data_IF_418284792869
#
_entry.id   IF_418284792869
#
_cell.length_a   1.000
_cell.length_b   1.000
_cell.length_c   1.000
_cell.angle_alpha   90.00
_cell.angle_beta   90.00
_cell.angle_gamma   90.00
#
_symmetry.space_group_name_H-M   'P 1'
#
loop_
_entity.id
_entity.type
_entity.pdbx_description
1 polymer ?
#
# COMPACT_ATOMS: atom_id res chain seq x y z
N UNK A 1 24.19 6.00 -23.28
CA UNK A 1 23.46 7.18 -22.74
C UNK A 1 22.14 6.29 -21.44
N UNK A 2 22.25 6.36 -20.26
CA UNK A 2 21.35 6.06 -19.14
C UNK A 2 19.79 7.09 -19.37
N UNK A 3 18.70 6.81 -19.94
CA UNK A 3 17.34 7.52 -20.02
C UNK A 3 17.70 7.72 -18.52
N UNK A 4 17.10 9.12 -18.62
CA UNK A 4 16.52 9.64 -16.55
C UNK A 4 14.96 9.17 -16.97
N UNK A 5 15.24 8.94 -15.29
CA UNK A 5 13.68 8.46 -15.24
C UNK A 5 12.94 9.70 -14.73
N UNK A 6 11.63 9.62 -15.57
CA UNK A 6 10.61 10.42 -15.42
C UNK A 6 9.92 10.13 -14.29
N UNK A 7 9.82 11.37 -13.26
CA UNK A 7 9.37 11.21 -12.00
C UNK A 7 7.77 11.17 -12.03
N UNK A 8 7.04 11.54 -12.93
CA UNK A 8 5.73 11.07 -13.50
C UNK A 8 5.33 9.55 -13.67
N UNK A 9 6.73 8.88 -13.80
CA UNK A 9 6.68 7.57 -13.73
C UNK A 9 6.49 6.79 -12.54
N UNK A 10 7.11 7.68 -11.38
CA UNK A 10 6.58 7.45 -10.06
C UNK A 10 5.59 7.77 -9.53
N UNK A 11 4.48 7.85 -10.61
CA UNK A 11 3.08 8.04 -10.04
C UNK A 11 1.98 7.34 -9.42
N UNK A 12 1.94 6.98 -8.23
CA UNK A 12 1.39 6.03 -7.73
C UNK A 12 0.21 5.46 -8.54
N UNK A 13 0.35 4.35 -9.35
CA UNK A 13 -1.49 3.79 -10.08
C UNK A 13 -1.61 3.07 -8.88
N UNK A 14 -3.22 3.17 -8.86
CA UNK A 14 -4.05 3.10 -8.06
C UNK A 14 -4.32 1.66 -8.73
N UNK A 15 -4.95 0.43 -7.91
CA UNK A 15 -5.78 -0.34 -8.33
C UNK A 15 -7.34 0.60 -9.04
N UNK A 16 -7.84 -0.30 -9.87
CA UNK A 16 -9.44 0.21 -10.56
C UNK A 16 -10.05 0.05 -9.13
N UNK A 17 -10.93 0.91 -9.11
CA UNK A 17 -12.32 0.44 -8.05
C UNK A 17 -13.27 -1.05 -8.23
N UNK A 18 -12.59 -1.33 -7.23
CA UNK A 18 -13.47 -2.74 -7.10
C UNK A 18 -15.41 -2.38 -6.86
N UNK A 19 -15.62 -3.26 -7.30
CA UNK A 19 -17.78 -3.46 -7.33
C UNK A 19 -17.32 -4.67 -6.96
N UNK A 20 -18.10 -4.77 -5.03
CA UNK A 20 -18.68 -6.10 -5.26
C UNK A 20 -20.37 -6.23 -5.12
N UNK A 21 -20.55 -7.33 -5.89
CA UNK A 21 -21.81 -8.46 -6.01
C UNK A 21 -22.51 -9.16 -5.08
N UNK A 22 -22.57 -8.81 -3.70
CA UNK A 22 -23.55 -9.90 -2.66
C UNK A 22 -24.76 -10.53 -3.00
N UNK A 23 -25.15 -11.58 -2.97
CA UNK A 23 -26.57 -12.17 -3.08
C UNK A 23 -27.12 -11.94 -4.44
N UNK A 24 -28.30 -12.48 -4.66
CA UNK A 24 -29.42 -13.14 -5.28
C UNK A 24 -28.93 -13.84 -6.92
N UNK A 25 -29.98 -13.64 -7.83
CA UNK A 25 -29.87 -14.22 -8.57
C UNK A 25 -29.16 -13.90 -9.81
N UNK A 26 -28.08 -14.97 -10.47
CA UNK A 26 -27.09 -15.09 -11.47
C UNK A 26 -27.46 -14.08 -12.59
N UNK A 27 -28.30 -13.57 -13.19
CA UNK A 27 -29.07 -12.44 -14.11
C UNK A 27 -28.77 -11.26 -13.91
N UNK A 28 -29.19 -11.00 -12.96
CA UNK A 28 -28.99 -9.20 -12.70
C UNK A 28 -27.75 -9.18 -12.33
N UNK A 29 -26.50 -10.07 -11.52
CA UNK A 29 -25.21 -10.03 -11.73
C UNK A 29 -24.30 -9.50 -13.44
N UNK A 30 -24.76 -10.48 -14.07
CA UNK A 30 -24.47 -10.62 -15.81
C UNK A 30 -24.65 -9.10 -16.00
N UNK A 31 -26.35 -8.37 -15.90
CA UNK A 31 -26.35 -7.41 -16.48
C UNK A 31 -25.40 -5.96 -16.05
N UNK A 32 -24.65 -6.34 -15.04
CA UNK A 32 -23.80 -5.42 -14.42
C UNK A 32 -22.58 -5.62 -14.68
N UNK A 33 -22.13 -6.14 -15.34
CA UNK A 33 -20.26 -6.13 -15.86
C UNK A 33 -20.02 -5.48 -16.13
N UNK A 34 -20.91 -5.34 -17.77
CA UNK A 34 -19.99 -4.18 -18.74
C UNK A 34 -20.33 -2.98 -18.36
N UNK A 35 -21.91 -2.16 -18.02
CA UNK A 35 -22.10 -0.89 -17.33
C UNK A 35 -21.37 -0.32 -16.66
N UNK A 36 -20.84 -1.10 -15.53
CA UNK A 36 -19.98 -0.77 -14.41
C UNK A 36 -18.60 -1.11 -14.63
N UNK A 37 -17.82 -1.77 -15.79
CA UNK A 37 -16.90 -2.02 -16.46
C UNK A 37 -16.11 -0.67 -17.42
N UNK A 38 -17.37 0.09 -18.05
CA UNK A 38 -17.32 0.97 -18.93
C UNK A 38 -17.14 2.16 -17.87
N UNK A 39 -17.55 2.35 -16.84
CA UNK A 39 -17.24 3.21 -15.58
C UNK A 39 -16.07 3.11 -15.60
N UNK A 40 -15.22 2.31 -15.44
CA UNK A 40 -13.58 1.91 -15.28
C UNK A 40 -14.18 1.18 -13.57
N UNK A 41 -15.02 0.73 -13.84
CA UNK A 41 -14.90 -0.69 -12.40
C UNK A 41 -14.57 -2.06 -12.23
N UNK A 42 -13.65 -2.26 -11.54
CA UNK A 42 -13.16 -4.28 -11.88
C UNK A 42 -14.50 -4.63 -10.63
N UNK A 43 -15.16 -5.31 -11.33
CA UNK A 43 -16.76 -6.24 -10.86
C UNK A 43 -16.03 -7.41 -10.45
N UNK A 44 -16.51 -7.96 -9.63
CA UNK A 44 -15.86 -9.20 -8.61
C UNK A 44 -18.06 -9.71 -7.98
N UNK A 45 -18.08 -10.68 -8.56
CA UNK A 45 -19.08 -11.13 -8.10
C UNK A 45 -19.20 -12.45 -6.92
N UNK A 46 -19.46 -12.53 -5.82
CA UNK A 46 -19.49 -13.99 -5.00
C UNK A 46 -20.52 -14.11 -3.94
N UNK A 47 -21.05 -15.02 -3.76
CA UNK A 47 -21.94 -15.72 -3.10
C UNK A 47 -21.90 -15.33 -1.72
N UNK A 48 -20.97 -15.25 -1.08
CA UNK A 48 -20.30 -14.88 0.27
C UNK A 48 -19.14 -13.82 0.30
N UNK A 49 -18.95 -13.22 1.81
CA UNK A 49 -17.73 -12.59 2.11
C UNK A 49 -16.75 -13.29 2.54
N UNK A 50 -16.96 -14.58 2.51
CA UNK A 50 -16.27 -15.36 3.48
C UNK A 50 -14.51 -15.49 2.93
N UNK A 51 -14.19 -15.26 1.85
CA UNK A 51 -12.51 -15.12 1.32
C UNK A 51 -11.89 -14.38 0.87
N UNK A 52 -12.57 -12.97 0.55
CA UNK A 52 -11.66 -11.76 0.42
C UNK A 52 -11.62 -10.85 1.00
N UNK A 53 -9.95 -10.70 1.60
CA UNK A 53 -9.29 -10.01 2.19
C UNK A 53 -9.86 -8.59 1.77
N UNK A 54 -10.49 -8.28 0.67
CA UNK A 54 -10.22 -6.89 -0.44
C UNK A 54 -11.34 -5.92 -0.26
N UNK A 55 -12.69 -6.80 -0.19
CA UNK A 55 -13.98 -6.34 0.20
C UNK A 55 -13.81 -4.69 1.03
N UNK A 56 -13.00 -4.98 1.94
CA UNK A 56 -13.26 -3.70 2.84
C UNK A 56 -13.05 -2.68 2.22
N UNK A 57 -12.23 -2.82 0.45
CA UNK A 57 -11.64 -1.73 0.27
C UNK A 57 -11.98 -1.78 -1.35
N UNK A 58 -13.23 -1.85 -0.92
CA UNK A 58 -14.09 -1.89 -2.72
C UNK A 58 -14.76 -0.52 -2.90
N UNK A 59 -14.69 0.23 -3.50
CA UNK A 59 -15.28 1.04 -3.61
C UNK A 59 -16.85 1.36 -3.73
N UNK A 60 -17.52 -0.09 -3.97
CA UNK A 60 -18.76 -0.57 -3.77
C UNK A 60 -19.12 -1.79 -3.19
N UNK A 61 -20.35 -1.87 -2.05
CA UNK A 61 -20.60 -3.34 -1.98
C UNK A 61 -21.94 -3.25 -2.15
N UNK A 62 -22.85 -4.02 -3.22
CA UNK A 62 -24.13 -4.15 -3.85
C UNK A 62 -24.55 -5.68 -3.42
N UNK A 63 -25.21 -4.77 -2.19
CA UNK A 63 -26.25 -6.07 -1.58
C UNK A 63 -27.55 -6.48 -2.05
N UNK A 64 -28.25 -8.07 -2.01
CA UNK A 64 -29.00 -8.08 -2.78
C UNK A 64 -29.71 -9.15 -2.27
N UNK A 65 -30.95 -8.94 -1.68
CA UNK A 65 -31.54 -10.55 -0.95
C UNK A 65 -31.59 -11.25 -1.96
N UNK A 66 -31.33 -12.54 -1.48
CA UNK A 66 -31.85 -13.96 -2.66
C UNK A 66 -33.00 -14.74 -2.13
N UNK A 67 -33.10 -14.38 -0.87
CA UNK A 67 -34.76 -15.05 -0.82
C UNK A 67 -35.30 -13.75 0.50
N UNK A 68 -36.78 -13.55 1.09
CA UNK A 68 -37.11 -12.47 2.04
C UNK A 68 -37.12 -12.87 3.00
N UNK A 69 -36.29 -14.01 3.74
CA UNK A 69 -35.54 -14.08 4.64
C UNK A 69 -34.28 -13.64 4.89
N UNK A 70 -33.59 -13.15 4.16
CA UNK A 70 -31.91 -12.32 3.86
C UNK A 70 -31.75 -11.26 4.30
N UNK A 71 -30.92 -11.28 5.63
CA UNK A 71 -30.79 -10.21 5.94
C UNK A 71 -29.39 -9.17 5.77
N UNK A 72 -29.60 -7.69 5.30
CA UNK A 72 -28.00 -7.37 5.37
C UNK A 72 -27.09 -7.34 6.39
N UNK A 73 -27.72 -7.85 7.42
CA UNK A 73 -26.48 -7.28 8.50
C UNK A 73 -26.03 -8.04 9.27
N UNK A 74 -25.29 -9.59 8.74
CA UNK A 74 -24.25 -10.30 9.14
C UNK A 74 -23.14 -10.05 8.42
N UNK A 75 -23.68 -9.24 6.85
CA UNK A 75 -22.46 -8.69 6.24
C UNK A 75 -22.07 -7.49 6.38
N UNK A 76 -22.89 -6.32 7.10
CA UNK A 76 -22.70 -4.66 7.64
C UNK A 76 -21.87 -5.04 8.67
N UNK A 77 -21.83 -6.22 9.32
CA UNK A 77 -21.27 -6.26 10.84
C UNK A 77 -19.50 -7.05 9.99
N UNK A 78 -19.39 -7.56 9.38
CA UNK A 78 -18.58 -7.86 8.90
C UNK A 78 -17.54 -7.05 7.90
N UNK A 79 -18.21 -5.77 7.43
CA UNK A 79 -17.49 -5.24 6.61
C UNK A 79 -17.13 -3.73 7.80
N UNK A 80 -17.99 -3.75 8.56
CA UNK A 80 -17.61 -2.66 10.19
C UNK A 80 -16.36 -3.28 10.04
N UNK A 81 -15.61 -4.86 10.43
CA UNK A 81 -14.31 -5.23 10.95
C UNK A 81 -13.29 -4.98 10.23
N UNK A 82 -13.72 -4.66 9.01
CA UNK A 82 -12.93 -4.83 7.63
C UNK A 82 -12.16 -3.35 8.06
N UNK A 83 -10.55 -3.53 7.60
CA UNK A 83 -9.91 -2.28 7.72
C UNK A 83 -9.78 -1.92 6.29
N UNK A 84 -10.73 -0.85 5.83
CA UNK A 84 -10.77 0.03 4.53
C UNK A 84 -9.15 1.07 4.25
N UNK A 85 -8.68 0.18 3.22
CA UNK A 85 -7.20 0.44 3.13
C UNK A 85 -6.73 0.15 1.44
N UNK A 86 -6.46 1.74 0.87
CA UNK A 86 -5.51 1.70 -0.41
C UNK A 86 -4.56 1.40 -0.35
N UNK A 87 -3.60 0.38 -1.35
CA UNK A 87 -2.45 0.30 -2.16
C UNK A 87 -2.71 0.71 -3.42
N UNK A 88 -1.48 1.46 -3.82
CA UNK A 88 -1.13 2.11 -5.07
C UNK A 88 0.42 1.35 -5.20
N UNK A 89 0.39 0.87 -6.14
CA UNK A 89 1.71 0.45 -6.87
C UNK A 89 2.65 1.88 -7.56
N UNK A 90 4.20 1.87 -6.90
CA UNK A 90 5.20 3.16 -7.33
C UNK A 90 5.70 2.20 -8.15
N UNK A 91 6.42 1.16 -7.58
CA UNK A 91 7.29 0.47 -8.75
C UNK A 91 7.16 -1.26 -8.56
N UNK A 92 6.79 -1.88 -9.90
CA UNK A 92 6.54 -3.54 -9.92
C UNK A 92 8.05 -3.33 -10.53
N UNK A 93 8.95 -3.91 -9.71
CA UNK A 93 10.16 -4.85 -9.69
C UNK A 93 10.28 -6.16 -10.23
N UNK A 94 9.07 -6.48 -10.53
CA UNK A 94 9.00 -7.86 -11.43
C UNK A 94 9.22 -7.74 -13.07
N UNK A 95 8.73 -6.56 -13.58
CA UNK A 95 9.20 -5.88 -14.82
C UNK A 95 10.29 -5.14 -14.66
N UNK A 96 11.51 -5.88 -15.52
CA UNK A 96 13.02 -4.70 -15.59
C UNK A 96 12.62 -3.63 -16.47
N UNK A 97 12.69 -2.61 -15.68
CA UNK A 97 13.19 -1.16 -16.02
C UNK A 97 14.67 -1.17 -15.99
N UNK A 98 15.15 -0.38 -17.17
CA UNK A 98 16.54 0.00 -16.77
C UNK A 98 16.70 1.50 -16.46
N UNK A 99 16.01 2.34 -16.31
CA UNK A 99 15.87 3.40 -15.88
C UNK A 99 16.00 3.49 -13.86
N UNK A 100 14.36 2.83 -13.84
CA UNK A 100 14.80 2.76 -12.61
C UNK A 100 15.58 1.75 -11.85
N UNK A 101 16.25 0.82 -12.60
CA UNK A 101 17.39 -0.26 -11.88
C UNK A 101 18.96 1.23 -12.07
N UNK A 102 18.79 1.85 -12.80
CA UNK A 102 20.16 3.24 -12.93
C UNK A 102 19.79 3.89 -11.93
N UNK A 103 18.37 4.18 -10.93
CA UNK A 103 18.35 4.70 -9.83
C UNK A 103 19.20 4.08 -8.43
N UNK A 104 19.49 3.06 -8.26
CA UNK A 104 20.15 2.25 -7.38
C UNK A 104 21.62 1.91 -7.53
N UNK A 105 22.07 2.31 -6.17
CA UNK A 105 23.77 2.67 -6.43
C UNK A 105 23.92 2.00 -4.73
N UNK A 106 25.01 1.07 -4.45
CA UNK A 106 25.75 0.41 -3.65
C UNK A 106 26.19 2.05 -2.62
N UNK A 107 25.92 1.96 -1.14
CA UNK A 107 26.80 2.76 -0.48
C UNK A 107 26.88 1.67 0.85
N UNK A 108 28.03 1.42 0.95
CA UNK A 108 28.92 0.32 1.74
C UNK A 108 30.05 1.21 2.96
N UNK A 109 30.38 0.12 3.78
CA UNK A 109 31.06 0.73 5.27
C UNK A 109 32.45 0.82 4.73
N UNK A 110 32.64 1.56 3.37
CA UNK A 110 33.78 1.81 3.25
C UNK A 110 34.80 2.45 3.09
N UNK A 111 34.58 3.74 3.52
CA UNK A 111 34.49 4.95 4.16
C UNK A 111 35.80 4.89 5.49
N UNK A 112 35.39 3.78 6.20
CA UNK A 112 36.13 3.61 7.34
C UNK A 112 37.20 2.69 7.30
N UNK A 113 37.39 1.85 6.05
CA UNK A 113 38.31 1.13 6.14
C UNK A 113 37.17 -0.30 5.83
N UNK A 114 35.91 -0.62 6.12
CA UNK A 114 35.07 -1.67 6.33
C UNK A 114 35.16 -2.27 4.58
N UNK A 115 35.17 -3.79 4.79
CA UNK A 115 35.20 -4.26 3.78
C UNK A 115 34.10 -5.03 3.00
N UNK A 116 32.21 -4.41 3.29
CA UNK A 116 31.36 -4.77 3.07
C UNK A 116 31.07 -4.49 1.38
N UNK A 117 30.63 -5.78 0.97
CA UNK A 117 30.32 -5.04 -0.32
C UNK A 117 28.76 -5.44 -1.03
N UNK A 118 27.91 -4.10 -2.03
CA UNK A 118 26.59 -4.54 -2.12
C UNK A 118 26.73 -4.37 -3.30
N UNK A 119 25.78 -5.13 -4.18
CA UNK A 119 25.40 -4.83 -5.24
C UNK A 119 23.79 -4.61 -5.30
N UNK A 120 23.13 -3.81 -6.96
CA UNK A 120 21.82 -4.53 -7.14
C UNK A 120 21.69 -5.14 -8.34
N UNK A 121 21.00 -6.48 -8.23
CA UNK A 121 20.93 -7.32 -9.62
C UNK A 121 19.66 -7.08 -9.54
N UNK A 122 18.89 -7.65 -11.20
CA UNK A 122 17.59 -7.82 -11.49
C UNK A 122 17.13 -9.12 -11.11
N UNK A 123 16.21 -9.63 -10.22
CA UNK A 123 16.04 -11.06 -10.78
C UNK A 123 14.86 -11.60 -10.42
N UNK A 124 13.74 -11.83 -10.94
CA UNK A 124 12.74 -11.82 -10.49
C UNK A 124 12.34 -10.66 -9.20
N UNK A 125 13.05 -9.83 -9.59
CA UNK A 125 12.46 -8.41 -8.87
C UNK A 125 14.05 -7.65 -8.55
N UNK A 126 14.43 -6.26 -7.92
CA UNK A 126 15.31 -6.05 -7.28
C UNK A 126 15.60 -6.56 -6.50
N UNK A 127 16.98 -7.15 -6.53
CA UNK A 127 18.00 -7.73 -5.74
C UNK A 127 18.71 -6.82 -5.08
N UNK A 128 18.62 -7.15 -3.44
CA UNK A 128 19.96 -6.31 -2.77
C UNK A 128 20.55 -7.27 -2.32
N UNK A 129 22.15 -7.74 -2.64
CA UNK A 129 22.61 -8.71 -2.60
C UNK A 129 24.20 -8.25 -1.92
N UNK A 130 24.80 -9.07 -1.23
CA UNK A 130 26.41 -8.76 -1.78
C UNK A 130 27.35 -9.46 -0.27
N UNK A 131 27.94 -9.43 0.21
CA UNK A 131 29.19 -9.33 1.66
C UNK A 131 29.05 -8.70 2.30
N UNK A 132 28.19 -8.96 3.86
CA UNK A 132 28.97 -7.94 4.99
C UNK A 132 29.51 -8.33 5.89
N UNK A 133 30.65 -7.43 6.27
CA UNK A 133 31.75 -7.84 7.38
C UNK A 133 31.93 -7.18 8.51
N UNK A 134 31.98 -7.54 9.55
CA UNK A 134 32.43 -6.65 10.70
C UNK A 134 33.99 -6.47 11.24
N UNK A 135 34.84 -6.73 10.16
CA UNK A 135 35.96 -6.53 9.98
C UNK A 135 36.05 -5.05 9.90
N UNK A 136 37.39 -4.44 10.99
CA UNK A 136 37.97 -2.94 10.59
C UNK A 136 36.61 -2.09 10.77
N UNK A 137 35.88 -2.72 11.48
CA UNK A 137 35.05 -1.40 12.16
C UNK A 137 33.19 -1.38 11.51
N UNK A 138 33.38 -2.20 10.33
CA UNK A 138 32.26 -2.29 9.27
C UNK A 138 31.18 -2.87 9.96
N UNK A 139 30.67 -3.47 9.21
CA UNK A 139 29.03 -3.99 9.11
C UNK A 139 27.73 -3.10 8.75
N UNK A 140 27.97 -2.59 7.98
CA UNK A 140 26.88 -2.02 7.23
C UNK A 140 27.24 -2.41 5.35
N UNK A 141 26.09 -2.59 5.04
CA UNK A 141 25.76 -2.73 3.66
C UNK A 141 24.75 -1.89 3.24
N UNK A 142 24.28 -0.74 2.01
CA UNK A 142 23.27 -0.53 1.36
C UNK A 142 23.05 -0.05 0.44
N UNK A 143 21.83 0.13 -0.10
CA UNK A 143 21.51 0.48 -1.52
C UNK A 143 20.66 1.92 -1.35
N UNK A 144 20.93 2.49 -2.16
CA UNK A 144 20.39 4.01 -1.93
C UNK A 144 19.67 4.98 -3.42
N UNK A 145 18.80 5.06 -3.69
CA UNK A 145 18.50 5.48 -4.94
C UNK A 145 19.29 7.00 -4.77
N UNK A 146 19.44 7.50 -6.20
CA UNK A 146 19.94 9.16 -6.57
C UNK A 146 19.15 10.09 -5.98
N UNK A 147 19.25 10.81 -5.67
CA UNK A 147 17.82 11.93 -5.72
C UNK A 147 17.31 11.58 -6.93
N UNK A 148 16.11 11.97 -6.69
CA UNK A 148 14.69 12.10 -7.64
C UNK A 148 14.50 12.97 -7.67
N UNK A 149 14.08 13.92 -9.01
CA UNK A 149 14.39 15.13 -9.53
C UNK A 149 12.92 15.21 -10.78
N UNK A 150 12.03 16.43 -10.32
CA UNK A 150 11.31 16.82 -8.76
C UNK A 150 11.34 15.40 -8.27
N UNK A 151 11.38 16.24 -7.13
CA UNK A 151 11.32 15.19 -5.89
C UNK A 151 9.88 14.51 -5.55
N UNK A 152 9.56 13.01 -5.20
CA UNK A 152 8.22 12.72 -5.10
C UNK A 152 7.23 12.77 -4.37
N UNK A 153 6.32 13.18 -4.46
CA UNK A 153 5.05 13.58 -3.92
C UNK A 153 4.27 12.75 -3.64
N UNK A 154 4.13 12.20 -2.38
CA UNK A 154 3.46 11.28 -1.58
C UNK A 154 2.09 11.64 -0.11
N UNK A 155 1.92 13.01 -0.10
CA UNK A 155 1.52 13.49 0.88
C UNK A 155 0.40 13.35 1.12
N UNK A 156 -0.53 12.60 0.36
CA UNK A 156 -1.76 11.87 0.49
C UNK A 156 -1.46 10.88 1.05
N UNK A 157 -0.71 9.81 0.92
CA UNK A 157 -0.45 8.64 1.27
C UNK A 157 0.08 8.30 3.22
N UNK A 158 -0.10 7.67 3.78
CA UNK A 158 -0.05 7.20 4.97
C UNK A 158 1.10 6.64 5.45
N UNK A 159 1.50 6.13 4.32
CA UNK A 159 2.84 5.24 4.33
C UNK A 159 3.87 4.47 2.96
N UNK A 160 4.72 3.56 3.11
CA UNK A 160 4.94 2.70 2.10
C UNK A 160 5.00 1.17 2.13
N UNK A 161 4.54 0.38 1.25
CA UNK A 161 4.13 -0.87 1.29
C UNK A 161 5.45 -1.66 0.53
N UNK A 162 5.95 -2.50 1.40
CA UNK A 162 7.56 -3.07 0.50
C UNK A 162 6.65 -4.66 0.86
N UNK A 163 6.87 -5.35 -0.89
CA UNK A 163 6.95 -6.96 -0.49
C UNK A 163 8.00 -7.23 -1.14
N UNK A 164 8.51 -8.31 -0.24
CA UNK A 164 10.10 -8.78 0.07
C UNK A 164 10.10 -9.57 0.22
N UNK A 165 11.15 -10.41 -0.16
CA UNK A 165 11.74 -11.96 0.12
C UNK A 165 13.20 -11.73 0.67
N UNK A 166 13.10 -11.72 2.07
CA UNK A 166 14.45 -11.57 2.43
C UNK A 166 14.72 -13.04 2.99
N UNK A 167 16.34 -12.97 3.86
CA UNK A 167 17.30 -13.85 3.94
C UNK A 167 16.98 -14.05 5.65
N UNK A 168 15.80 -13.58 6.44
CA UNK A 168 16.25 -14.13 7.83
C UNK A 168 16.70 -13.23 8.72
N UNK A 169 17.42 -12.24 8.06
CA UNK A 169 18.04 -11.04 8.52
C UNK A 169 17.19 -9.74 8.93
N UNK A 170 17.71 -8.30 9.35
CA UNK A 170 16.37 -7.67 9.80
C UNK A 170 17.03 -6.43 9.16
N UNK A 171 16.69 -5.81 8.20
CA UNK A 171 17.26 -4.30 7.27
C UNK A 171 16.47 -3.15 7.45
N UNK A 172 17.04 -1.90 7.21
CA UNK A 172 16.30 -0.82 7.73
C UNK A 172 15.66 -0.49 6.38
N UNK A 173 14.54 0.28 6.05
CA UNK A 173 14.11 0.80 5.13
C UNK A 173 14.10 2.81 5.66
N UNK A 174 14.67 3.23 4.38
CA UNK A 174 15.43 4.98 4.40
C UNK A 174 14.67 5.86 3.83
N UNK A 175 14.17 6.83 4.08
CA UNK A 175 13.36 7.73 3.47
C UNK A 175 14.14 8.98 3.65
N UNK A 176 14.54 10.02 2.84
CA UNK A 176 15.12 11.60 2.74
C UNK A 176 14.19 12.54 2.06
N UNK A 177 13.80 13.34 2.98
CA UNK A 177 12.98 14.80 2.41
C UNK A 177 13.40 15.97 2.11
N UNK A 178 14.91 15.89 2.04
CA UNK A 178 15.99 16.68 1.90
C UNK A 178 17.27 16.20 0.37
N UNK A 179 17.42 16.59 -0.42
CA UNK A 179 18.18 16.13 -1.37
C UNK A 179 19.65 16.20 -0.68
N UNK A 180 20.37 16.97 0.27
CA UNK A 180 21.33 16.65 0.83
C UNK A 180 22.19 15.32 1.29
N UNK A 181 23.23 14.87 0.43
CA UNK A 181 23.66 13.90 0.91
C UNK A 181 23.84 13.15 2.15
N UNK A 182 24.25 13.81 3.32
CA UNK A 182 24.14 13.87 5.00
C UNK A 182 23.18 14.23 5.78
N UNK A 183 21.70 14.72 4.87
CA UNK A 183 20.39 15.03 5.37
C UNK A 183 20.33 14.64 6.64
N UNK A 184 19.14 14.25 7.01
CA UNK A 184 17.90 13.79 8.35
C UNK A 184 17.93 12.71 7.65
N UNK A 185 18.13 11.39 7.79
CA UNK A 185 17.67 10.14 7.70
C UNK A 185 16.37 9.46 8.50
N UNK A 186 15.38 8.99 7.74
CA UNK A 186 14.18 8.82 8.71
C UNK A 186 13.67 7.31 8.21
N UNK A 187 14.09 6.38 9.39
CA UNK A 187 14.30 5.14 9.80
C UNK A 187 13.50 4.00 9.82
N UNK A 188 13.15 3.08 9.30
CA UNK A 188 12.31 1.44 9.75
C UNK A 188 13.02 0.58 9.95
N UNK A 189 13.50 -0.16 10.91
CA UNK A 189 13.65 -1.65 10.99
C UNK A 189 12.69 -2.14 10.39
N UNK A 190 12.90 -3.33 9.79
CA UNK A 190 11.77 -4.40 9.45
C UNK A 190 12.93 -5.83 9.73
N UNK A 191 12.43 -6.91 10.44
CA UNK A 191 12.50 -7.99 10.13
C UNK A 191 11.59 -9.08 8.68
N UNK A 192 12.94 -10.05 8.12
CA UNK A 192 12.77 -10.54 7.12
C UNK A 192 12.85 -12.37 7.85
N UNK A 193 11.92 -13.32 7.07
CA UNK A 193 11.66 -14.27 7.22
C UNK A 193 12.34 -15.30 6.07
N UNK A 194 13.37 -16.00 6.40
CA UNK A 194 14.39 -16.57 5.11
C UNK A 194 13.34 -17.17 3.88
N UNK A 195 13.47 -17.17 2.55
CA UNK A 195 12.65 -17.24 1.40
C UNK A 195 11.45 -17.13 1.92
N UNK A 196 10.68 -16.39 2.93
CA UNK A 196 9.46 -15.88 2.16
C UNK A 196 9.39 -14.48 2.27
N UNK A 197 7.88 -14.15 1.31
CA UNK A 197 7.38 -12.98 1.41
C UNK A 197 7.17 -12.71 2.38
N UNK A 198 7.69 -11.05 2.46
CA UNK A 198 7.07 -10.69 3.39
C UNK A 198 6.46 -9.13 2.93
N UNK A 199 5.06 -8.92 3.55
CA UNK A 199 4.67 -7.52 3.58
C UNK A 199 5.15 -6.71 4.13
N UNK A 200 6.27 -5.64 4.10
CA UNK A 200 6.62 -4.45 4.97
C UNK A 200 5.58 -2.91 5.05
N UNK A 201 4.91 -2.90 5.76
CA UNK A 201 4.28 -2.00 5.98
C UNK A 201 4.80 -0.92 6.94
N UNK A 202 5.74 0.50 6.41
CA UNK A 202 6.32 2.07 6.59
C UNK A 202 4.82 2.73 6.93
N UNK A 203 4.77 3.21 7.87
CA UNK A 203 3.96 4.47 7.87
C UNK A 203 4.89 5.53 8.49
N UNK A 204 4.39 6.81 7.71
CA UNK A 204 5.59 7.44 7.77
C UNK A 204 5.71 8.54 9.21
N UNK A 205 4.47 8.12 10.03
CA UNK A 205 4.39 8.83 11.57
C UNK A 205 5.17 7.74 12.39
N UNK A 206 5.76 6.74 11.95
CA UNK A 206 6.69 5.90 12.39
C UNK A 206 7.62 5.84 12.16
N UNK A 207 8.37 6.63 11.31
CA UNK A 207 10.02 6.34 10.77
C UNK A 207 10.75 7.35 11.79
N UNK A 208 11.69 6.84 12.00
CA UNK A 208 12.70 7.81 13.17
C UNK A 208 13.52 7.93 12.82
N UNK A 209 13.83 9.32 13.04
CA UNK A 209 14.90 10.66 11.91
C UNK A 209 16.06 10.23 13.28
N UNK A 210 16.98 10.40 12.02
CA UNK A 210 18.45 9.55 12.65
C UNK A 210 19.56 10.53 11.70
N UNK A 211 20.72 10.82 12.43
CA UNK A 211 22.05 11.30 11.63
C UNK A 211 22.85 9.75 12.39
N UNK A 212 23.64 9.46 10.90
CA UNK A 212 24.39 8.03 10.94
C UNK A 212 24.29 7.44 12.32
N UNK A 213 22.93 6.56 12.21
CA UNK A 213 22.22 5.72 13.06
C UNK A 213 21.81 6.72 14.52
N UNK A 214 22.26 7.69 14.46
CA UNK A 214 21.57 8.29 16.14
C UNK A 214 20.51 8.95 15.86
N UNK A 215 19.04 8.79 16.86
CA UNK A 215 18.22 9.15 16.89
C UNK A 215 17.97 10.65 17.37
N UNK A 216 17.23 11.27 16.82
CA UNK A 216 16.91 12.86 16.77
C UNK A 216 15.91 12.90 17.28
N UNK A 217 15.56 12.99 18.13
CA UNK A 217 14.22 13.55 18.62
C UNK A 217 13.11 15.00 18.66
N UNK A 218 13.97 15.67 18.25
CA UNK A 218 13.96 16.82 18.15
C UNK A 218 13.32 17.55 17.01
N UNK A 219 13.69 16.13 15.93
CA UNK A 219 13.77 16.65 14.29
C UNK A 219 12.01 16.70 13.87
N UNK A 220 11.83 17.10 13.03
CA UNK A 220 10.43 17.40 12.53
C UNK A 220 9.87 16.27 11.63
N UNK A 221 8.94 15.69 11.44
CA UNK A 221 8.47 14.57 11.20
C UNK A 221 9.19 14.36 9.47
N UNK A 222 8.78 13.31 9.14
CA UNK A 222 9.15 13.36 7.49
C UNK A 222 8.34 13.99 6.51
N UNK A 223 8.21 14.69 5.82
CA UNK A 223 7.97 15.91 4.98
C UNK A 223 7.59 14.64 3.57
N UNK A 224 6.26 13.44 3.95
CA UNK A 224 6.17 12.61 2.66
C UNK A 224 6.00 13.46 1.57
N UNK A 225 5.21 14.96 0.99
CA UNK A 225 5.46 15.66 -0.23
C UNK A 225 6.52 15.80 -0.98
N UNK A 226 7.43 15.33 -0.15
CA UNK A 226 8.53 16.28 -0.81
C UNK A 226 10.38 14.74 -1.05
N UNK A 227 10.08 13.68 -1.04
CA UNK A 227 10.74 12.73 -1.00
C UNK A 227 11.96 12.98 -1.74
N UNK A 228 13.25 13.01 -1.47
CA UNK A 228 14.26 12.60 -2.32
C UNK A 228 14.98 11.49 -2.68
N UNK A 229 14.72 10.93 -1.80
CA UNK A 229 15.86 9.52 -1.37
C UNK A 229 14.88 8.25 -1.07
N UNK A 230 15.49 6.98 -1.20
CA UNK A 230 14.85 5.90 -0.82
C UNK A 230 16.16 5.04 -0.51
N UNK A 231 16.15 4.00 0.37
CA UNK A 231 17.60 3.47 0.65
C UNK A 231 16.94 1.99 1.73
N UNK A 232 17.77 0.95 1.48
CA UNK A 232 17.40 -0.16 2.17
C UNK A 232 19.19 -0.87 2.30
N UNK A 233 18.88 -1.08 3.66
CA UNK A 233 20.33 -0.91 4.27
C UNK A 233 20.30 -2.65 5.46
N UNK A 234 21.69 -3.60 5.56
CA UNK A 234 21.75 -4.14 6.58
C UNK A 234 22.91 -3.69 7.11
N UNK A 235 22.63 -3.90 8.57
CA UNK A 235 23.24 -3.15 9.70
C UNK A 235 23.31 -4.14 10.60
N UNK A 236 24.99 -3.93 11.52
CA UNK A 236 25.31 -4.69 12.71
C UNK A 236 24.80 -3.96 13.95
N UNK A 237 23.87 -2.41 13.65
CA UNK A 237 23.95 -1.74 14.24
C UNK A 237 22.50 -0.93 14.18
N UNK A 238 21.45 -0.85 14.91
CA UNK A 238 20.20 -0.35 15.51
C UNK A 238 20.56 1.12 15.06
N UNK A 239 19.42 1.60 16.49
CA UNK A 239 19.35 3.01 16.63
C UNK A 239 20.24 3.27 18.17
N UNK A 240 21.10 4.29 17.47
CA UNK A 240 21.59 4.96 19.00
C UNK A 240 23.51 3.71 19.93
N UNK A 241 23.29 2.87 18.77
CA UNK A 241 24.75 2.05 19.08
C UNK A 241 24.10 0.85 19.03
N UNK A 242 22.70 0.10 19.68
CA UNK A 242 21.97 -0.91 19.90
C UNK A 242 22.26 -1.99 18.66
N UNK A 243 22.69 -3.56 19.07
CA UNK A 243 22.87 -4.32 18.27
C UNK A 243 21.56 -4.52 17.56
N UNK A 244 22.04 -4.73 16.07
CA UNK A 244 20.89 -5.35 15.24
C UNK A 244 20.64 -7.02 15.42
N UNK A 245 19.64 -7.67 16.34
CA UNK A 245 19.50 -9.12 16.79
C UNK A 245 19.28 -9.76 15.91
N UNK A 246 19.18 -9.77 14.39
CA UNK A 246 18.84 -11.05 13.71
C UNK A 246 20.24 -10.65 12.99
N UNK A 247 21.36 -9.68 12.63
CA UNK A 247 22.52 -9.30 11.74
C UNK A 247 23.11 -10.53 11.46
N UNK A 248 23.70 -11.08 10.91
CA UNK A 248 24.81 -12.19 10.58
C UNK A 248 26.09 -11.60 9.51
N UNK A 249 26.96 -12.10 9.98
CA UNK A 249 28.20 -11.57 8.76
C UNK A 249 27.95 -12.52 8.18
N UNK A 250 28.06 -11.96 6.76
CA UNK A 250 28.12 -13.10 5.49
C UNK A 250 27.63 -13.22 3.85
N UNK A 251 27.00 -13.73 3.44
CA UNK A 251 26.29 -13.58 2.23
C UNK A 251 24.71 -13.17 2.71
N UNK A 252 24.18 -12.09 1.80
CA UNK A 252 23.19 -11.57 2.23
C UNK A 252 21.96 -11.48 0.54
N UNK A 253 20.81 -10.92 1.24
CA UNK A 253 20.01 -11.13 0.31
C UNK A 253 18.76 -10.87 0.14
N UNK A 254 17.72 -9.82 0.01
CA UNK A 254 16.78 -9.54 -0.33
C UNK A 254 16.09 -8.62 -1.49
N UNK A 255 15.32 -9.78 -1.85
CA UNK A 255 14.73 -9.25 -2.65
C UNK A 255 13.50 -8.30 -2.67
N UNK A 256 13.34 -7.14 -3.66
CA UNK A 256 11.88 -6.09 -3.79
C UNK A 256 11.00 -6.59 -4.68
N UNK A 257 10.19 -7.14 -4.42
CA UNK A 257 9.03 -7.46 -5.21
C UNK A 257 8.25 -6.58 -5.76
N UNK A 258 8.12 -5.48 -5.26
CA UNK A 258 7.16 -4.25 -5.10
C UNK A 258 7.40 -3.30 -4.45
N UNK A 259 7.61 -1.67 -4.79
CA UNK A 259 7.43 -1.14 -3.91
C UNK A 259 5.68 -0.64 -4.18
N UNK A 260 5.41 -0.04 -2.93
CA UNK A 260 3.67 1.05 -3.15
C UNK A 260 3.54 1.84 -2.03
N UNK A 261 2.60 2.17 -1.61
CA UNK A 261 1.77 3.30 -0.99
C UNK A 261 0.64 2.98 -0.42
N UNK A 262 0.77 3.25 0.69
CA UNK A 262 -0.77 3.05 1.26
C UNK A 262 -1.29 4.06 2.17
N UNK A 263 -2.47 4.35 2.47
CA UNK A 263 -3.11 4.69 3.17
C UNK A 263 -4.67 4.38 3.61
N UNK A 264 -5.17 4.31 4.73
CA UNK A 264 -6.46 4.04 5.07
C UNK A 264 -7.93 4.66 4.28
N UNK A 265 -8.55 4.11 3.42
CA UNK A 265 -9.85 5.11 3.55
C UNK A 265 -11.38 5.10 3.85
N UNK A 266 -12.13 5.68 3.38
CA UNK A 266 -13.44 5.36 4.00
C UNK A 266 -13.53 4.06 3.72
N UNK A 267 -14.79 3.83 4.47
CA UNK A 267 -14.90 2.19 4.23
C UNK A 267 -16.37 2.59 2.96
N UNK A 268 -16.35 1.22 2.62
CA UNK A 268 -16.83 0.65 0.85
C UNK A 268 -18.57 1.82 1.28
N UNK A 269 -18.74 2.65 0.18
CA UNK A 269 -20.21 3.12 -0.11
C UNK A 269 -21.18 1.35 -0.50
N UNK A 270 -22.42 1.07 0.43
CA UNK A 270 -22.91 0.35 0.40
C UNK A 270 -24.03 0.58 -0.19
N UNK A 271 -24.57 -0.25 -1.46
CA UNK A 271 -25.63 -0.42 -2.22
C UNK A 271 -26.91 -1.18 -2.48
N UNK A 272 -27.63 -1.14 -1.49
CA UNK A 272 -29.35 -1.65 -1.49
C UNK A 272 -30.37 -1.63 -1.91
N UNK A 273 -30.35 -1.52 -2.93
CA UNK A 273 -31.76 -2.08 -4.06
C UNK A 273 -32.79 -1.88 -4.08
N UNK A 274 -32.93 -2.91 -3.01
CA UNK A 274 -34.43 -3.13 -2.58
C UNK A 274 -34.90 -3.04 -1.09
N UNK A 275 -33.78 -2.87 -0.06
CA UNK A 275 -34.23 -2.31 1.13
C UNK A 275 -34.55 -0.62 1.06
N UNK A 276 -35.23 -0.95 2.69
CA UNK A 276 -35.92 1.13 3.01
C UNK A 276 -35.07 1.45 3.94
N UNK A 277 -35.87 2.98 4.29
CA UNK A 277 -35.01 3.53 5.42
C UNK A 277 -34.75 2.57 6.67
N UNK A 278 -35.35 1.79 6.90
CA UNK A 278 -35.26 0.94 7.96
C UNK A 278 -33.44 0.23 8.35
N UNK A 279 -32.65 0.08 7.34
CA UNK A 279 -31.61 0.01 7.56
C UNK A 279 -30.60 0.50 7.85
N UNK A 280 -30.98 2.20 7.88
CA UNK A 280 -30.15 2.67 8.36
C UNK A 280 -29.72 3.04 9.20
N UNK A 281 -30.04 2.37 10.53
CA UNK A 281 -29.58 2.38 11.51
C UNK A 281 -28.78 1.66 11.83
N UNK A 282 -28.47 0.50 11.39
CA UNK A 282 -27.60 -0.85 10.98
C UNK A 282 -26.20 -0.16 10.33
N UNK A 283 -26.74 0.47 9.42
CA UNK A 283 -25.16 1.20 8.39
C UNK A 283 -24.57 2.02 9.27
N UNK A 284 -25.31 2.93 10.17
CA UNK A 284 -24.82 4.19 10.98
C UNK A 284 -24.31 3.35 12.19
N UNK A 285 -24.31 1.74 12.88
CA UNK A 285 -23.85 1.43 13.94
C UNK A 285 -22.41 0.90 13.30
N UNK A 286 -22.68 0.21 12.03
CA UNK A 286 -21.49 -0.34 11.58
C UNK A 286 -20.29 0.77 10.92
N UNK A 287 -20.27 2.54 11.03
CA UNK A 287 -19.44 3.23 10.81
C UNK A 287 -19.82 3.25 9.29
N UNK A 288 -20.59 2.72 8.50
CA UNK A 288 -20.94 2.56 6.97
C UNK A 288 -21.85 3.70 6.50
N UNK A 289 -21.81 3.73 5.16
CA UNK A 289 -22.64 5.09 4.25
C UNK A 289 -23.16 3.47 3.19
N UNK A 290 -24.58 4.26 3.00
CA UNK A 290 -25.41 3.50 1.90
C UNK A 290 -26.16 4.01 1.23
N UNK A 291 -26.54 3.58 -0.11
CA UNK A 291 -27.79 4.25 -0.69
C UNK A 291 -28.92 2.80 -0.71
N UNK A 292 -29.65 3.60 -1.03
CA UNK A 292 -31.44 3.13 -0.81
C UNK A 292 -32.49 3.41 -2.24
N UNK A 293 -33.03 2.87 -2.96
CA UNK A 293 -33.95 3.54 -3.91
C UNK A 293 -34.63 4.91 -2.82
N UNK A 294 -35.12 5.75 -4.17
CA UNK A 294 -36.19 6.97 -3.95
C UNK A 294 -36.29 7.21 -4.56
N UNK A 295 -37.77 7.28 -5.14
CA UNK A 295 -38.47 7.98 -6.26
C UNK A 295 -37.64 7.36 -7.57
N UNK A 296 -37.55 8.47 -8.33
CA UNK A 296 -36.49 7.53 -9.41
C UNK A 296 -35.28 7.62 -9.35
N UNK A 297 -34.36 7.98 -8.37
CA UNK A 297 -33.27 8.03 -7.48
C UNK A 297 -33.36 7.49 -6.59
N UNK A 298 -32.20 7.66 -5.64
CA UNK A 298 -31.60 7.34 -4.36
C UNK A 298 -31.35 8.06 -3.57
N UNK A 299 -31.68 7.63 -2.04
CA UNK A 299 -31.08 8.27 -0.97
C UNK A 299 -29.63 7.69 -0.41
N UNK A 300 -28.96 8.67 0.48
CA UNK A 300 -27.69 8.23 1.28
C UNK A 300 -28.07 7.99 2.48
N UNK A 301 -27.88 7.29 3.36
CA UNK A 301 -27.92 6.90 4.54
C UNK A 301 -27.06 6.47 5.22
N UNK A 302 -27.04 5.98 6.49
CA UNK A 302 -25.74 5.75 7.60
C UNK A 302 -24.80 6.41 7.64
N UNK A 303 -23.75 6.42 7.52
CA UNK A 303 -22.50 7.15 8.81
C UNK A 303 -22.75 8.66 7.86
N UNK A 304 -23.32 8.59 6.88
CA UNK A 304 -23.21 10.11 6.16
C UNK A 304 -24.26 10.47 5.43
N UNK A 305 -25.02 11.65 5.01
CA UNK A 305 -26.16 11.60 4.39
C UNK A 305 -25.37 12.46 2.90
N UNK A 306 -23.89 12.23 2.62
CA UNK A 306 -23.63 12.49 1.11
C UNK A 306 -22.55 11.41 0.80
N UNK A 307 -22.97 11.07 -0.48
CA UNK A 307 -21.67 10.27 -1.42
C UNK A 307 -20.15 10.91 -0.64
N UNK A 308 -19.56 9.64 -0.79
CA UNK A 308 -18.06 9.85 -0.79
C UNK A 308 -17.71 10.38 -1.99
N UNK A 309 -16.73 11.68 -2.07
CA UNK A 309 -16.47 12.53 -3.02
C UNK A 309 -15.75 11.31 -4.06
N UNK A 310 -15.15 10.42 -3.74
CA UNK A 310 -14.11 9.20 -4.88
C UNK A 310 -15.54 8.30 -5.28
N UNK A 311 -16.78 8.65 -5.19
CA UNK A 311 -17.84 7.57 -5.92
C UNK A 311 -18.35 8.37 -6.84
N UNK A 312 -18.34 7.79 -8.30
CA UNK A 312 -19.05 8.38 -9.38
C UNK A 312 -20.83 7.76 -9.27
N UNK A 313 -21.52 9.32 -9.37
CA UNK A 313 -23.17 8.76 -9.11
C UNK A 313 -23.29 7.71 -10.07
N UNK A 314 -22.85 8.19 -11.14
CA UNK A 314 -23.30 6.87 -12.45
C UNK A 314 -23.08 5.57 -12.21
N UNK A 315 -22.67 5.25 -11.63
CA UNK A 315 -22.07 3.78 -10.73
C UNK A 315 -23.42 3.21 -10.24
N UNK A 316 -24.22 4.86 -8.95
CA UNK A 316 -24.47 3.94 -8.60
C UNK A 316 -26.03 4.03 -9.17
N UNK A 317 -26.67 4.79 -10.26
CA UNK A 317 -27.54 5.17 -10.95
C UNK A 317 -27.61 3.17 -11.89
N UNK A 318 -26.58 3.00 -12.55
CA UNK A 318 -26.59 1.60 -13.27
C UNK A 318 -26.71 0.53 -12.49
N UNK A 319 -26.42 0.60 -11.29
CA UNK A 319 -26.80 -0.48 -10.02
C UNK A 319 -28.63 -0.44 -10.33
N UNK A 320 -28.98 0.74 -9.65
CA UNK A 320 -30.47 0.67 -9.66
C UNK A 320 -31.21 0.63 -10.68
N UNK A 321 -30.94 1.00 -11.82
CA UNK A 321 -31.33 0.74 -13.44
C UNK A 321 -31.26 -0.85 -13.91
N UNK A 322 -30.29 -1.48 -13.03
CA UNK A 322 -30.04 -2.94 -13.64
C UNK A 322 -30.70 -4.13 -12.94
N UNK A 323 -31.39 -3.47 -11.62
CA UNK A 323 -32.28 -4.39 -10.65
C UNK A 323 -33.73 -4.18 -10.86
N UNK A 324 -34.18 -2.91 -11.52
CA UNK A 324 -35.44 -2.44 -11.97
C UNK A 324 -36.31 -3.35 -12.82
#
# INVERSE_FOLDING_TARGET
MTQSLDPASLTPTPTQPEVYLLGGAANWIDSLIEPLASLGCRVEATPQISESAHVGNAALVVWLAASPEDSPQPWLERLEQMPAYQEATLVNFRQPDPAVAALWGSLDDGVMGGVSTSQVQWQNGLRFVGQVSTANSGGFASIRTRNIEPPLNLGQWQGTVLHAQGDGQRYKWILRDSPGWDSLAYCRSFDTEADQLSVVRTPFLEMVATRRARTVPEATSLNPAQLYSMQLMLSKFEYDGELNPAFHAGSFGLTMQRLGVYRQRPKPLVVLPKEGPEVASQLTAAGLTGVIPQGSGFAVIGASSKLPPEINPAAVEAIFQAVN
#
